data_IF_184314783798
#
_entry.id   IF_184314783798
#
_cell.length_a   1.000
_cell.length_b   1.000
_cell.length_c   1.000
_cell.angle_alpha   90.00
_cell.angle_beta   90.00
_cell.angle_gamma   90.00
#
_symmetry.space_group_name_H-M   'P 1'
#
loop_
_entity.id
_entity.type
_entity.pdbx_description
1 polymer ?
#
# COMPACT_ATOMS: atom_id res chain seq x y z
N UNK A 1 -40.08 -29.61 7.80
CA UNK A 1 -39.61 -29.30 7.23
C UNK A 1 -37.92 -28.66 7.21
N UNK A 2 -36.80 -28.91 6.58
CA UNK A 2 -36.16 -28.40 7.08
C UNK A 2 -35.76 -27.18 5.99
N UNK A 3 -36.14 -25.67 6.66
CA UNK A 3 -35.94 -24.49 5.80
C UNK A 3 -34.35 -24.28 5.45
N UNK A 4 -33.59 -25.23 5.63
CA UNK A 4 -32.24 -25.00 4.80
C UNK A 4 -31.78 -25.97 3.79
N UNK A 5 -32.62 -26.93 3.80
CA UNK A 5 -32.92 -27.71 2.26
C UNK A 5 -33.93 -27.13 1.33
N UNK A 6 -34.40 -25.76 1.41
CA UNK A 6 -35.16 -25.30 0.49
C UNK A 6 -34.72 -24.50 -0.70
N UNK A 7 -34.39 -25.16 -1.70
CA UNK A 7 -33.79 -24.96 -3.46
C UNK A 7 -33.72 -23.22 -3.57
N UNK A 8 -34.52 -22.90 -2.71
CA UNK A 8 -34.27 -20.78 -3.21
C UNK A 8 -33.17 -20.44 -1.91
N UNK A 9 -33.54 -20.84 -0.92
CA UNK A 9 -32.43 -20.58 0.30
C UNK A 9 -31.60 -21.21 0.02
N UNK A 10 -30.80 -22.15 -0.33
CA UNK A 10 -30.05 -22.86 -0.92
C UNK A 10 -28.99 -22.10 -2.20
N UNK A 11 -29.90 -21.84 -3.29
CA UNK A 11 -29.35 -20.94 -4.26
C UNK A 11 -28.53 -19.54 -3.90
N UNK A 12 -29.56 -18.67 -2.68
CA UNK A 12 -29.29 -17.44 -2.28
C UNK A 12 -28.52 -17.71 -1.29
N UNK A 13 -28.10 -18.52 -1.00
CA UNK A 13 -26.70 -18.53 -0.14
C UNK A 13 -25.69 -18.42 -0.72
N UNK A 14 -25.51 -19.42 -1.77
CA UNK A 14 -24.56 -19.54 -2.44
C UNK A 14 -23.78 -18.71 -3.54
N UNK A 15 -25.14 -17.63 -4.04
CA UNK A 15 -25.43 -16.67 -5.01
C UNK A 15 -24.14 -15.56 -4.03
N UNK A 16 -24.36 -15.11 -2.55
CA UNK A 16 -24.29 -14.28 -1.69
C UNK A 16 -22.87 -14.89 -1.32
N UNK A 17 -22.37 -15.89 -1.04
CA UNK A 17 -20.95 -16.66 -0.92
C UNK A 17 -19.72 -16.57 -1.69
N UNK A 18 -20.30 -16.73 -3.23
CA UNK A 18 -19.79 -16.34 -4.37
C UNK A 18 -19.23 -15.15 -4.75
N UNK A 19 -20.49 -14.03 -4.42
CA UNK A 19 -20.36 -12.97 -4.55
C UNK A 19 -19.35 -11.88 -3.72
N UNK A 20 -19.27 -12.25 -2.13
CA UNK A 20 -18.71 -11.84 -1.50
C UNK A 20 -17.54 -12.61 -1.08
N UNK A 21 -17.24 -13.55 -1.52
CA UNK A 21 -15.41 -14.05 -2.52
C UNK A 21 -14.84 -12.86 -2.78
N UNK A 22 -15.70 -12.55 -4.30
CA UNK A 22 -15.34 -11.74 -5.33
C UNK A 22 -14.66 -10.45 -4.81
N UNK A 23 -16.13 -10.07 -3.77
CA UNK A 23 -15.82 -8.66 -3.43
C UNK A 23 -14.60 -8.55 -2.07
N UNK A 24 -14.27 -9.59 -1.36
CA UNK A 24 -12.81 -9.62 -0.90
C UNK A 24 -11.43 -9.56 -1.59
N UNK A 25 -11.35 -10.68 -2.84
CA UNK A 25 -10.33 -10.22 -4.13
C UNK A 25 -10.25 -9.16 -4.24
N UNK A 26 -11.45 -8.41 -5.49
CA UNK A 26 -11.68 -7.14 -5.90
C UNK A 26 -11.16 -6.10 -5.36
N UNK A 27 -11.64 -6.57 -3.76
CA UNK A 27 -11.23 -4.99 -2.62
C UNK A 27 -9.61 -5.30 -2.34
N UNK A 28 -8.88 -6.07 -2.19
CA UNK A 28 -7.67 -6.49 -1.58
C UNK A 28 -6.90 -6.10 -3.35
N UNK A 29 -6.98 -6.21 -4.85
CA UNK A 29 -6.40 -5.72 -5.44
C UNK A 29 -6.74 -4.01 -5.62
N UNK A 30 -7.68 -3.91 -5.42
CA UNK A 30 -7.95 -2.19 -4.98
C UNK A 30 -7.35 -1.43 -4.00
N UNK A 31 -7.21 -1.84 -3.54
CA UNK A 31 -6.33 -1.60 -2.24
C UNK A 31 -5.12 -1.48 -2.72
N UNK A 32 -4.41 -2.43 -2.74
CA UNK A 32 -2.74 -2.80 -3.13
C UNK A 32 -2.64 -1.77 -4.55
N UNK A 33 -3.51 -1.54 -5.46
CA UNK A 33 -3.20 -0.34 -6.38
C UNK A 33 -3.47 1.25 -6.00
N UNK A 34 -4.03 1.33 -5.45
CA UNK A 34 -4.63 2.51 -4.25
C UNK A 34 -3.05 2.72 -3.61
N UNK A 35 -2.76 2.12 -2.55
CA UNK A 35 -1.14 2.11 -1.60
C UNK A 35 -0.27 2.44 -2.70
N UNK A 36 -0.10 1.29 -3.95
CA UNK A 36 0.68 1.79 -4.32
C UNK A 36 0.82 3.40 -5.28
N UNK A 37 0.06 3.49 -5.49
CA UNK A 37 -0.06 5.02 -5.89
C UNK A 37 -0.11 6.13 -5.16
N UNK A 38 -0.79 5.91 -3.66
CA UNK A 38 -0.06 7.11 -2.37
C UNK A 38 1.30 6.78 -2.90
N UNK A 39 1.45 5.70 -2.14
CA UNK A 39 3.52 5.21 -2.59
C UNK A 39 4.08 6.31 -2.92
N UNK A 40 4.04 6.22 -4.61
CA UNK A 40 4.64 6.72 -5.72
C UNK A 40 4.40 8.24 -4.64
N UNK A 41 3.26 8.78 -4.84
CA UNK A 41 3.19 10.22 -4.05
C UNK A 41 4.43 10.82 -3.21
N UNK A 42 4.30 9.92 -2.13
CA UNK A 42 4.65 10.34 -1.02
C UNK A 42 6.32 9.99 -0.86
N UNK A 43 6.96 9.09 -2.02
CA UNK A 43 8.19 8.85 -2.24
C UNK A 43 8.56 10.38 -3.09
N UNK A 44 7.76 10.84 -4.36
CA UNK A 44 7.83 12.01 -4.91
C UNK A 44 8.35 13.17 -4.14
N UNK A 45 7.03 13.46 -2.99
CA UNK A 45 7.40 14.83 -1.87
C UNK A 45 8.56 14.40 -1.58
N UNK A 46 9.30 12.96 -0.40
CA UNK A 46 10.06 12.74 0.09
C UNK A 46 11.67 13.86 -0.68
N UNK A 47 11.78 13.37 -2.22
CA UNK A 47 12.75 13.61 -2.94
C UNK A 47 12.68 15.70 -3.05
N UNK A 48 11.61 16.00 -2.41
CA UNK A 48 11.59 17.83 -2.66
C UNK A 48 12.48 18.05 -1.27
N UNK A 49 12.19 17.12 -0.58
CA UNK A 49 13.13 17.49 1.00
C UNK A 49 14.53 16.98 1.03
N UNK A 50 15.60 17.83 1.13
CA UNK A 50 16.95 17.79 0.99
C UNK A 50 17.57 16.39 1.98
N UNK A 51 17.14 16.91 3.04
CA UNK A 51 17.22 15.75 3.89
C UNK A 51 17.21 13.99 2.94
N UNK A 52 16.29 13.53 3.01
CA UNK A 52 15.31 12.68 1.62
C UNK A 52 16.73 12.32 0.50
N UNK A 53 16.27 13.41 -0.08
CA UNK A 53 17.45 13.40 -1.51
C UNK A 53 19.19 13.38 -0.97
N UNK A 54 19.53 13.05 -0.05
CA UNK A 54 21.00 13.06 0.43
C UNK A 54 20.82 11.95 0.24
N UNK A 55 19.84 11.09 1.27
CA UNK A 55 20.26 9.73 1.70
C UNK A 55 19.35 8.54 0.97
N UNK A 56 18.81 9.00 0.04
CA UNK A 56 18.39 8.25 -1.31
C UNK A 56 19.47 8.44 -2.54
N UNK A 57 20.36 9.21 -2.73
CA UNK A 57 21.18 9.49 -3.59
C UNK A 57 21.79 8.05 -4.12
N UNK A 58 21.83 7.95 -5.32
CA UNK A 58 22.33 7.03 -5.82
C UNK A 58 21.46 5.89 -6.02
N UNK A 59 20.10 5.70 -5.88
CA UNK A 59 19.32 5.01 -5.34
C UNK A 59 17.90 5.26 -7.16
N UNK A 60 17.86 4.59 -7.83
CA UNK A 60 16.46 4.80 -8.69
C UNK A 60 15.30 4.97 -7.98
N UNK A 61 14.75 6.04 -7.66
CA UNK A 61 13.57 5.91 -7.08
C UNK A 61 12.30 5.68 -7.82
N UNK A 62 12.50 5.92 -8.77
CA UNK A 62 11.10 5.78 -9.53
C UNK A 62 10.96 3.95 -10.16
N UNK A 63 11.98 3.15 -10.08
CA UNK A 63 11.91 1.62 -9.72
C UNK A 63 11.37 1.23 -8.49
N UNK A 64 10.94 1.93 -8.03
CA UNK A 64 10.76 1.61 -5.98
C UNK A 64 9.12 1.34 -6.49
N UNK A 65 8.79 0.15 -5.23
CA UNK A 65 7.34 -0.26 -5.28
C UNK A 65 7.04 -0.95 -3.74
N UNK A 66 5.95 -0.61 -3.55
CA UNK A 66 5.72 -1.33 -2.26
C UNK A 66 6.41 -2.95 -1.84
N UNK A 67 6.43 -3.80 -3.17
CA UNK A 67 7.32 -4.94 -3.06
C UNK A 67 8.57 -4.61 -2.45
N UNK A 68 9.34 -3.83 -2.95
CA UNK A 68 10.47 -3.52 -2.58
C UNK A 68 11.29 -2.10 -2.00
N UNK A 69 10.06 -1.59 -1.03
CA UNK A 69 10.46 -0.82 -0.30
C UNK A 69 11.27 -1.42 0.77
N UNK A 70 11.64 -2.53 1.33
CA UNK A 70 12.97 -2.71 1.89
C UNK A 70 14.77 -2.44 1.71
N UNK A 71 14.33 -2.41 -0.14
CA UNK A 71 15.76 -1.16 -0.37
C UNK A 71 15.81 -0.11 -0.08
N UNK A 72 15.09 0.67 0.59
CA UNK A 72 15.08 1.96 0.76
C UNK A 72 16.37 1.98 2.22
N UNK A 73 16.86 2.87 2.54
CA UNK A 73 17.43 2.60 3.70
C UNK A 73 16.80 3.29 5.14
N UNK A 74 15.86 3.10 6.53
CA UNK A 74 15.18 3.10 7.17
C UNK A 74 15.78 4.90 8.08
N UNK A 75 14.88 5.41 7.96
CA UNK A 75 15.27 6.75 8.89
C UNK A 75 15.23 6.49 10.26
N UNK A 76 16.47 6.76 10.82
CA UNK A 76 16.55 6.56 12.01
C UNK A 76 16.77 8.20 12.55
N UNK A 77 16.35 8.09 14.08
CA UNK A 77 16.04 9.59 14.98
C UNK A 77 17.01 9.82 15.25
N UNK A 78 18.70 9.74 14.93
CA UNK A 78 19.85 10.23 14.76
C UNK A 78 20.01 11.04 13.18
N UNK A 79 19.52 10.63 12.32
CA UNK A 79 19.18 11.22 11.08
C UNK A 79 18.54 12.54 10.67
N UNK A 80 17.68 12.77 12.05
CA UNK A 80 16.71 13.77 12.30
C UNK A 80 17.15 14.73 12.78
N UNK A 81 18.03 14.72 13.72
CA UNK A 81 18.77 14.91 14.50
C UNK A 81 20.14 15.89 14.19
N UNK A 82 20.66 15.13 13.04
CA UNK A 82 22.01 15.47 12.73
C UNK A 82 21.79 16.31 11.21
N UNK A 83 20.52 16.36 10.93
CA UNK A 83 20.11 17.19 9.36
C UNK A 83 18.82 18.10 9.79
N UNK A 84 18.44 18.63 11.23
CA UNK A 84 17.11 19.13 11.79
C UNK A 84 17.13 20.18 10.44
N UNK A 85 18.07 21.40 10.15
CA UNK A 85 17.71 22.19 9.45
C UNK A 85 17.40 22.00 7.95
N UNK A 86 17.56 20.45 7.43
CA UNK A 86 17.48 20.22 5.98
C UNK A 86 16.22 19.64 6.07
N UNK A 87 15.16 19.62 6.97
CA UNK A 87 14.28 18.76 6.78
C UNK A 87 12.64 19.26 6.20
N UNK A 88 13.20 20.75 6.20
CA UNK A 88 11.83 21.78 5.58
C UNK A 88 12.47 21.93 4.36
N UNK A 89 11.55 21.57 3.04
CA UNK A 89 11.85 21.90 1.72
C UNK A 89 11.90 23.25 1.23
#
# INVERSE_FOLDING_TARGET
>A
MNSFLNPITLARVVKYYISDIDRLFEKEEKIEKYRQKCFKKIIKYAMEVPLYREKYRGIDINSINLENISSLPILKKDDIRKNFDKIIP
#
